data_IF_546536023534
#
_entry.id   IF_546536023534
#
_cell.length_a   1.000
_cell.length_b   1.000
_cell.length_c   1.000
_cell.angle_alpha   90.00
_cell.angle_beta   90.00
_cell.angle_gamma   90.00
#
_symmetry.space_group_name_H-M   'P 1'
#
loop_
_entity.id
_entity.type
_entity.pdbx_description
1 polymer ?
#
# COMPACT_ATOMS: atom_id res chain seq x y z
N UNK A 1 4.18 -11.54 14.09
CA UNK A 1 3.55 -11.54 14.88
C UNK A 1 4.36 -10.22 16.06
N UNK A 2 5.07 -8.79 14.95
CA UNK A 2 5.65 -7.97 15.76
C UNK A 2 6.58 -7.93 17.11
N UNK A 3 7.00 -9.01 17.59
CA UNK A 3 7.54 -9.25 18.67
C UNK A 3 8.95 -9.08 18.21
N UNK A 4 9.57 -8.10 19.01
CA UNK A 4 11.34 -8.13 19.24
C UNK A 4 12.20 -8.62 20.53
N UNK A 5 11.41 -8.47 21.61
CA UNK A 5 11.78 -9.20 22.40
C UNK A 5 10.95 -9.92 23.88
N UNK A 6 10.83 -9.94 24.99
CA UNK A 6 9.89 -9.83 25.67
C UNK A 6 9.03 -7.99 26.41
N UNK A 7 8.01 -7.89 26.09
CA UNK A 7 7.79 -6.35 26.24
C UNK A 7 8.07 -5.81 25.52
N UNK A 8 8.67 -5.78 24.19
CA UNK A 8 8.95 -4.76 23.29
C UNK A 8 8.54 -5.60 21.80
N UNK A 9 8.00 -4.91 20.52
CA UNK A 9 7.27 -4.56 19.73
C UNK A 9 8.01 -3.56 18.52
N UNK A 10 8.10 -4.28 17.39
CA UNK A 10 8.49 -3.24 16.56
C UNK A 10 7.88 -3.70 15.15
N UNK A 11 8.31 -2.31 14.77
CA UNK A 11 8.16 -2.49 12.95
C UNK A 11 9.10 -1.60 11.70
N UNK A 12 9.00 -1.58 10.71
CA UNK A 12 9.84 -0.80 9.72
C UNK A 12 11.32 -1.61 9.58
N UNK A 13 12.14 -0.85 9.76
CA UNK A 13 13.25 -0.73 9.32
C UNK A 13 14.19 -1.90 10.56
N UNK A 14 13.96 -1.87 11.78
CA UNK A 14 14.11 -2.55 12.63
C UNK A 14 14.07 -4.12 12.40
N UNK A 15 12.94 -4.27 11.57
CA UNK A 15 12.58 -6.03 10.98
C UNK A 15 13.34 -6.12 9.62
N UNK A 16 13.79 -5.10 9.52
CA UNK A 16 14.65 -5.42 8.03
C UNK A 16 14.29 -4.62 7.05
N UNK A 17 15.08 -3.69 6.26
CA UNK A 17 14.50 -2.64 5.10
C UNK A 17 13.65 -3.61 4.45
N UNK A 18 12.91 -2.22 3.91
CA UNK A 18 12.06 -2.77 2.93
C UNK A 18 11.21 -1.44 2.61
N UNK A 19 10.09 -1.68 1.66
CA UNK A 19 9.34 -0.64 1.21
C UNK A 19 8.19 -0.50 2.24
N UNK A 20 7.76 1.05 2.15
CA UNK A 20 6.69 1.21 3.10
C UNK A 20 5.57 1.26 3.06
N UNK A 21 4.67 0.30 2.22
CA UNK A 21 3.58 -0.56 2.85
C UNK A 21 4.06 -1.80 3.71
N UNK A 22 5.28 -2.48 3.51
CA UNK A 22 5.53 -3.38 4.23
C UNK A 22 6.02 -2.62 5.79
N UNK A 23 6.70 -1.97 5.73
CA UNK A 23 6.87 -0.86 7.32
C UNK A 23 6.03 -0.50 8.15
N UNK A 24 4.37 -0.18 6.98
CA UNK A 24 3.40 0.07 7.94
C UNK A 24 2.55 -1.48 8.32
N UNK A 25 2.67 -2.35 7.34
CA UNK A 25 2.12 -3.63 7.74
C UNK A 25 2.96 -3.82 9.20
N UNK A 26 4.53 -3.81 9.01
CA UNK A 26 4.61 -4.59 10.61
C UNK A 26 4.26 -3.61 11.76
N UNK A 27 4.47 -2.27 11.22
CA UNK A 27 3.71 -1.55 12.29
C UNK A 27 2.56 -2.05 12.96
N UNK A 28 1.39 -2.10 12.23
CA UNK A 28 0.40 -2.87 12.53
C UNK A 28 -0.01 -4.34 13.36
N UNK A 29 1.22 -5.16 12.68
CA UNK A 29 1.64 -6.22 13.48
C UNK A 29 1.61 -5.89 14.83
N UNK A 30 2.94 -5.11 15.17
CA UNK A 30 3.36 -4.87 16.39
C UNK A 30 2.16 -4.44 17.25
N UNK A 31 1.40 -2.97 16.53
CA UNK A 31 0.54 -2.78 17.74
C UNK A 31 -0.70 -3.60 17.79
N UNK A 32 -0.61 -4.61 16.97
CA UNK A 32 -2.11 -5.62 17.28
C UNK A 32 -1.60 -6.92 17.77
N UNK A 33 -0.08 -6.68 17.85
CA UNK A 33 0.75 -8.18 19.05
C UNK A 33 0.40 -7.65 20.81
N UNK A 34 1.23 -6.01 20.73
CA UNK A 34 1.08 -5.79 21.64
C UNK A 34 -0.34 -4.87 22.27
N UNK A 35 -1.22 -4.94 21.88
CA UNK A 35 -2.27 -4.76 22.03
C UNK A 35 -3.12 -5.94 23.14
N UNK A 36 -2.89 -7.03 22.03
CA UNK A 36 -3.28 -8.89 22.38
C UNK A 36 -2.76 -9.15 23.54
N UNK A 37 -1.38 -9.39 23.80
CA UNK A 37 -0.49 -9.73 25.13
C UNK A 37 -0.98 -8.82 25.91
N UNK A 38 -0.96 -7.18 26.11
CA UNK A 38 -1.06 -6.42 27.37
C UNK A 38 -2.76 -6.53 27.74
N UNK A 39 -3.49 -6.65 26.95
CA UNK A 39 -4.80 -6.91 27.75
C UNK A 39 -5.06 -8.32 27.68
N UNK A 40 -4.27 -9.80 27.43
CA UNK A 40 -4.79 -11.17 27.99
C UNK A 40 -5.41 -11.71 26.66
N UNK A 41 -5.86 -10.95 25.36
CA UNK A 41 -6.62 -11.70 24.49
C UNK A 41 -5.99 -12.70 23.84
N UNK A 42 -6.30 -13.08 23.16
CA UNK A 42 -6.42 -14.33 21.59
C UNK A 42 -5.14 -13.64 20.91
N UNK A 43 -4.25 -13.88 19.93
CA UNK A 43 -3.62 -13.42 19.34
C UNK A 43 -3.98 -12.71 18.11
N UNK A 44 -3.74 -11.89 17.29
CA UNK A 44 -4.48 -11.84 16.16
C UNK A 44 -3.88 -12.59 14.88
N UNK A 45 -5.02 -13.30 14.43
CA UNK A 45 -5.05 -14.32 13.76
C UNK A 45 -4.39 -13.40 12.20
N UNK A 46 -3.12 -14.03 11.39
CA UNK A 46 -2.59 -13.69 10.07
C UNK A 46 -3.49 -13.81 9.13
N UNK A 47 -4.47 -12.23 8.92
CA UNK A 47 -4.86 -12.40 7.15
C UNK A 47 -4.44 -13.04 6.30
N UNK A 48 -4.45 -14.86 5.79
CA UNK A 48 -3.86 -15.34 4.69
C UNK A 48 -4.63 -15.21 3.55
N UNK A 49 -4.81 -14.23 3.09
CA UNK A 49 -4.92 -13.67 1.48
C UNK A 49 -4.51 -14.91 0.62
N UNK A 50 -5.32 -15.67 0.24
CA UNK A 50 -4.62 -16.74 -0.89
C UNK A 50 -4.38 -15.86 -2.08
N UNK A 51 -3.18 -16.04 -2.61
CA UNK A 51 -2.92 -16.09 -4.24
C UNK A 51 -3.99 -16.22 -4.95
N UNK A 52 -4.87 -15.58 -6.19
CA UNK A 52 -5.51 -15.77 -6.96
C UNK A 52 -4.77 -16.67 -8.07
N UNK A 53 -5.20 -17.93 -8.51
CA UNK A 53 -5.12 -18.31 -9.35
C UNK A 53 -4.23 -17.83 -10.68
N UNK A 54 -3.58 -18.65 -11.45
CA UNK A 54 -2.93 -17.79 -12.68
C UNK A 54 -4.01 -17.49 -13.78
N UNK A 55 -4.84 -18.61 -13.68
CA UNK A 55 -6.36 -18.71 -14.61
C UNK A 55 -7.43 -17.83 -13.97
N UNK A 56 -7.62 -17.40 -12.79
CA UNK A 56 -8.41 -16.30 -12.64
C UNK A 56 -7.66 -14.60 -13.26
N UNK A 57 -6.70 -14.17 -13.60
CA UNK A 57 -6.16 -13.61 -14.45
C UNK A 57 -6.98 -13.24 -16.05
N UNK A 58 -8.02 -12.11 -16.06
CA UNK A 58 -8.29 -11.75 -17.43
C UNK A 58 -7.22 -11.70 -17.88
N UNK A 59 -6.85 -12.25 -19.36
CA UNK A 59 -6.01 -12.02 -20.26
C UNK A 59 -6.35 -11.25 -21.51
N UNK A 60 -8.07 -10.92 -21.42
CA UNK A 60 -8.55 -10.03 -22.40
C UNK A 60 -7.53 -8.84 -23.24
N UNK A 61 -7.70 -8.62 -24.34
CA UNK A 61 -7.15 -7.33 -24.70
C UNK A 61 -7.21 -5.73 -23.59
N UNK A 62 -6.59 -5.78 -23.38
CA UNK A 62 -6.35 -4.24 -22.61
C UNK A 62 -6.37 -3.13 -23.55
N UNK A 63 -6.98 -2.26 -23.88
CA UNK A 63 -6.23 -1.10 -25.02
C UNK A 63 -5.01 -0.16 -24.52
N UNK A 64 -4.39 -0.17 -25.13
CA UNK A 64 -2.99 0.56 -24.48
C UNK A 64 -3.68 2.38 -24.11
N UNK A 65 -3.36 2.56 -23.25
CA UNK A 65 -3.96 3.67 -22.17
C UNK A 65 -2.70 4.34 -21.39
N UNK A 66 -2.49 5.89 -22.07
CA UNK A 66 -1.48 6.21 -20.94
C UNK A 66 -1.58 6.94 -19.47
N UNK A 67 -0.94 6.76 -18.58
CA UNK A 67 -1.29 6.80 -17.28
C UNK A 67 -1.75 8.42 -17.46
N UNK A 68 -2.19 8.46 -16.60
CA UNK A 68 -3.08 10.04 -15.83
C UNK A 68 -1.75 10.41 -15.02
N UNK A 69 -1.59 11.61 -15.21
CA UNK A 69 -0.61 12.39 -14.78
C UNK A 69 -0.93 12.74 -13.43
N UNK A 70 -0.38 12.89 -12.17
CA UNK A 70 -0.35 13.85 -11.09
C UNK A 70 -0.48 14.99 -11.41
N UNK A 71 -1.16 16.01 -11.00
CA UNK A 71 -1.23 17.44 -11.09
C UNK A 71 0.15 17.67 -9.84
N UNK A 72 1.36 18.36 -10.61
CA UNK A 72 2.22 18.71 -9.47
C UNK A 72 2.45 20.38 -9.51
N UNK A 73 2.07 20.79 -8.02
CA UNK A 73 2.38 22.38 -8.24
C UNK A 73 3.83 22.70 -8.56
N UNK A 74 4.02 23.55 -8.71
CA UNK A 74 5.23 24.29 -9.61
C UNK A 74 6.43 24.39 -8.07
N UNK A 75 7.63 24.52 -8.56
CA UNK A 75 8.59 24.55 -7.42
C UNK A 75 8.35 26.64 -6.92
N UNK A 76 8.05 27.50 -7.10
CA UNK A 76 7.75 28.71 -6.53
C UNK A 76 6.75 28.28 -5.66
N UNK A 77 5.46 27.66 -5.59
CA UNK A 77 4.29 27.53 -4.98
C UNK A 77 4.87 26.26 -3.74
N UNK A 78 6.14 26.10 -3.67
CA UNK A 78 6.78 25.29 -2.88
C UNK A 78 7.20 25.92 -1.66
N UNK A 79 8.15 27.48 -2.36
CA UNK A 79 8.85 28.06 -1.15
C UNK A 79 7.54 29.31 -0.35
N UNK A 80 6.23 29.45 -0.96
CA UNK A 80 5.40 30.28 -0.44
C UNK A 80 4.19 29.60 0.11
N UNK A 81 3.98 28.18 -0.13
CA UNK A 81 3.17 27.38 1.09
C UNK A 81 4.07 25.73 1.07
N UNK A 82 4.77 25.93 2.23
CA UNK A 82 5.40 24.66 2.44
C UNK A 82 4.74 23.20 3.11
N UNK A 83 3.89 23.91 4.33
CA UNK A 83 2.61 22.97 3.85
C UNK A 83 1.75 21.95 3.13
N UNK A 84 1.72 22.79 2.09
CA UNK A 84 0.61 22.58 0.68
C UNK A 84 1.27 21.23 0.26
N UNK A 85 0.01 20.91 0.23
CA UNK A 85 0.41 19.28 -0.87
C UNK A 85 1.08 19.75 -2.29
N UNK A 86 2.52 18.69 -2.31
CA UNK A 86 2.98 19.19 -3.92
C UNK A 86 2.36 18.24 -4.93
N UNK A 87 1.78 17.19 -4.60
CA UNK A 87 1.47 16.16 -5.80
C UNK A 87 0.07 16.50 -5.59
N UNK A 88 -1.01 16.54 -6.13
CA UNK A 88 -2.25 17.07 -5.62
C UNK A 88 -3.13 15.39 -6.50
N UNK A 89 -4.24 15.45 -6.07
CA UNK A 89 -4.88 13.78 -6.47
C UNK A 89 -5.58 14.15 -7.70
N UNK A 90 -5.92 13.26 -8.16
CA UNK A 90 -6.74 12.75 -9.32
C UNK A 90 -8.02 13.16 -9.09
N UNK A 91 -8.95 13.78 -10.27
CA UNK A 91 -10.36 13.71 -10.38
C UNK A 91 -11.16 12.62 -9.74
N UNK A 92 -12.67 12.46 -9.90
CA UNK A 92 -13.35 11.12 -9.32
C UNK A 92 -12.96 10.33 -10.81
N UNK A 93 -13.52 11.43 -11.60
CA UNK A 93 -13.37 10.59 -13.35
C UNK A 93 -12.48 10.17 -13.85
N UNK A 94 -11.43 10.70 -13.41
CA UNK A 94 -9.90 10.11 -13.36
C UNK A 94 -8.97 8.82 -13.13
N UNK A 95 -10.06 9.00 -11.60
CA UNK A 95 -10.01 7.98 -11.18
C UNK A 95 -10.53 6.64 -11.34
N UNK A 96 -11.67 6.92 -11.63
CA UNK A 96 -12.50 5.59 -12.65
C UNK A 96 -11.62 4.84 -13.97
N UNK A 97 -11.35 6.15 -14.58
CA UNK A 97 -10.17 5.83 -16.00
C UNK A 97 -9.52 5.12 -16.00
N UNK A 98 -8.35 5.47 -14.70
CA UNK A 98 -7.23 4.93 -14.13
C UNK A 98 -7.68 3.42 -13.38
N UNK A 99 -8.73 3.39 -13.01
CA UNK A 99 -9.54 1.87 -11.92
C UNK A 99 -9.39 0.62 -13.82
N UNK A 100 -9.98 1.80 -15.19
CA UNK A 100 -10.21 0.36 -15.93
C UNK A 100 -9.18 -0.38 -16.59
N UNK A 101 -7.82 0.13 -16.46
CA UNK A 101 -6.23 0.42 -16.63
C UNK A 101 -6.11 -1.21 -15.88
N UNK A 102 -6.71 -1.52 -14.70
CA UNK A 102 -6.53 -3.11 -13.78
C UNK A 102 -6.64 -3.82 -14.42
N UNK A 103 -5.40 -4.96 -14.62
CA UNK A 103 -6.12 -6.35 -14.71
C UNK A 103 -6.08 -7.39 -13.63
N UNK A 104 -6.97 -6.53 -12.78
CA UNK A 104 -7.87 -7.40 -11.86
C UNK A 104 -7.10 -8.44 -10.90
N UNK A 105 -5.53 -8.82 -11.06
CA UNK A 105 -4.70 -9.93 -10.23
C UNK A 105 -4.90 -10.46 -9.04
N UNK A 106 -5.96 -9.51 -8.53
CA UNK A 106 -6.36 -9.48 -6.81
C UNK A 106 -5.27 -8.83 -6.29
N UNK A 107 -3.71 -9.22 -6.18
CA UNK A 107 -2.61 -8.37 -5.66
C UNK A 107 -1.83 -7.96 -6.43
N UNK A 108 -1.32 -7.07 -5.73
CA UNK A 108 -0.01 -6.08 -6.37
C UNK A 108 1.21 -6.92 -5.86
N UNK A 109 1.46 -7.71 -7.32
CA UNK A 109 2.79 -8.46 -7.21
C UNK A 109 3.69 -7.98 -8.17
N UNK A 110 3.93 -6.57 -8.43
CA UNK A 110 4.69 -5.56 -9.13
C UNK A 110 5.19 -5.97 -10.74
N UNK A 111 3.55 -6.42 -11.43
CA UNK A 111 3.59 -6.33 -12.63
C UNK A 111 3.51 -4.72 -13.49
N UNK A 112 3.86 -4.01 -12.72
CA UNK A 112 4.30 -2.39 -13.61
C UNK A 112 2.97 -2.29 -14.47
N UNK A 113 2.13 -2.88 -14.55
CA UNK A 113 0.75 -2.52 -15.39
C UNK A 113 -0.33 -1.60 -14.98
N UNK A 114 -0.63 -1.54 -13.79
CA UNK A 114 -1.02 -0.58 -12.83
C UNK A 114 -0.49 1.04 -12.29
N UNK A 115 0.75 0.97 -13.00
CA UNK A 115 1.80 2.57 -12.31
C UNK A 115 1.25 3.45 -14.10
#
# INVERSE_FOLDING_TARGET
>A
DGKLASGIWAGGDDRGPGIAGAAISQGRQAAEAAHAELRGLPAPQEDERKALPQDAVSTDFYADQERIGLPHKCADAWITDPEGEVVETITYEEAFAEASRCMSCGLCFDCQQCF
#
